data_IF_038355864811
#
_entry.id   IF_038355864811
#
_cell.length_a   1.000
_cell.length_b   1.000
_cell.length_c   1.000
_cell.angle_alpha   90.00
_cell.angle_beta   90.00
_cell.angle_gamma   90.00
#
_symmetry.space_group_name_H-M   'P 1'
#
loop_
_entity.id
_entity.type
_entity.pdbx_description
1 polymer ?
#
# COMPACT_ATOMS: atom_id res chain seq x y z
N UNK A 1 -34.16 6.41 -7.64
CA UNK A 1 -32.69 6.34 -8.64
C UNK A 1 -31.85 6.13 -8.07
N UNK A 2 -31.42 5.12 -7.83
CA UNK A 2 -30.17 4.65 -6.88
C UNK A 2 -28.57 4.89 -7.43
N UNK A 3 -28.20 5.95 -6.72
CA UNK A 3 -26.79 6.19 -7.20
C UNK A 3 -26.00 5.10 -7.40
N UNK A 4 -25.09 5.32 -8.58
CA UNK A 4 -23.93 4.20 -8.56
C UNK A 4 -22.87 4.91 -7.73
N UNK A 5 -22.58 4.18 -6.22
CA UNK A 5 -20.97 4.30 -5.98
C UNK A 5 -19.99 4.04 -7.03
N UNK A 6 -19.04 5.19 -7.25
CA UNK A 6 -17.89 5.55 -7.53
C UNK A 6 -17.15 4.68 -7.55
N UNK A 7 -16.93 3.48 -7.35
CA UNK A 7 -15.90 2.76 -7.14
C UNK A 7 -14.61 3.02 -8.06
N UNK A 8 -13.71 3.48 -7.87
CA UNK A 8 -12.64 4.30 -8.14
C UNK A 8 -11.65 3.12 -8.16
N UNK A 9 -12.41 2.61 -9.57
CA UNK A 9 -11.85 1.22 -10.19
C UNK A 9 -10.22 1.69 -10.46
N UNK A 10 -8.88 0.50 -9.39
CA UNK A 10 -7.86 0.60 -10.10
C UNK A 10 -7.72 0.74 -11.80
N UNK A 11 -6.80 1.68 -12.17
CA UNK A 11 -7.20 1.98 -13.48
C UNK A 11 -6.45 0.19 -14.04
N UNK A 12 -5.89 -0.27 -13.90
CA UNK A 12 -5.00 -1.68 -14.17
C UNK A 12 -5.77 -2.30 -14.60
N UNK A 13 -6.87 -3.04 -15.22
CA UNK A 13 -7.53 -3.75 -15.56
C UNK A 13 -6.79 -4.43 -16.99
N UNK A 14 -5.76 -4.80 -16.60
CA UNK A 14 -5.04 -6.26 -17.51
C UNK A 14 -6.08 -7.36 -16.71
N UNK A 15 -7.44 -8.10 -18.00
CA UNK A 15 -8.12 -9.05 -17.64
C UNK A 15 -6.95 -9.89 -16.98
N UNK A 16 -7.32 -10.29 -15.54
CA UNK A 16 -6.27 -11.49 -15.55
C UNK A 16 -5.95 -12.67 -16.11
N UNK A 17 -5.29 -13.47 -16.34
CA UNK A 17 -5.53 -14.91 -16.68
C UNK A 17 -6.35 -15.96 -16.36
N UNK A 18 -6.83 -16.63 -16.90
CA UNK A 18 -7.57 -17.46 -15.97
C UNK A 18 -7.13 -18.16 -14.79
N UNK A 19 -5.37 -18.76 -14.99
CA UNK A 19 -5.18 -19.33 -13.98
C UNK A 19 -4.42 -18.28 -12.99
N UNK A 20 -4.42 -16.98 -12.94
CA UNK A 20 -3.45 -16.12 -12.16
C UNK A 20 -4.73 -15.56 -11.44
N UNK A 21 -5.89 -15.89 -11.22
CA UNK A 21 -7.18 -15.20 -10.73
C UNK A 21 -6.41 -15.81 -9.18
N UNK A 22 -7.31 -14.70 -8.00
CA UNK A 22 -7.21 -15.11 -6.35
C UNK A 22 -7.52 -16.88 -6.52
N UNK A 23 -6.47 -17.21 -5.37
CA UNK A 23 -6.82 -18.72 -5.19
C UNK A 23 -7.59 -18.70 -4.05
N UNK A 24 -9.38 -19.13 -4.38
CA UNK A 24 -10.31 -18.91 -2.90
C UNK A 24 -9.96 -20.51 -2.23
N UNK A 25 -10.63 -20.47 -1.19
CA UNK A 25 -10.63 -21.49 -0.39
C UNK A 25 -12.21 -21.98 -0.48
N UNK A 26 -12.73 -22.97 0.71
CA UNK A 26 -13.97 -23.62 0.42
C UNK A 26 -15.22 -22.82 0.27
N UNK A 27 -15.25 -21.96 1.17
CA UNK A 27 -16.07 -21.18 1.29
C UNK A 27 -16.19 -19.54 0.74
N UNK A 28 -15.72 -19.42 -0.53
CA UNK A 28 -15.33 -18.93 -1.32
C UNK A 28 -14.60 -17.49 -1.22
N UNK A 29 -13.95 -17.53 -0.04
CA UNK A 29 -12.71 -16.42 0.26
C UNK A 29 -11.73 -16.67 -0.26
N UNK A 30 -10.88 -15.44 -0.48
CA UNK A 30 -10.01 -15.59 -1.17
C UNK A 30 -8.35 -15.80 0.22
N UNK A 31 -7.49 -16.80 -0.54
CA UNK A 31 -6.25 -17.04 0.33
C UNK A 31 -5.83 -15.48 0.43
N UNK A 32 -5.23 -15.38 1.64
CA UNK A 32 -4.39 -14.25 2.16
C UNK A 32 -3.66 -14.76 2.62
N UNK A 33 -2.77 -13.72 2.34
CA UNK A 33 -0.68 -13.95 2.99
C UNK A 33 -0.46 -12.93 3.79
N UNK A 34 -0.24 -13.66 5.16
CA UNK A 34 0.28 -12.96 6.52
C UNK A 34 1.78 -12.08 5.56
N UNK A 35 1.77 -10.76 5.89
CA UNK A 35 2.56 -9.75 5.56
C UNK A 35 3.41 -8.94 7.02
N UNK A 36 4.44 -8.48 6.73
CA UNK A 36 5.42 -7.26 8.04
C UNK A 36 5.28 -6.55 7.92
N UNK A 37 4.44 -5.92 6.83
CA UNK A 37 4.20 -4.03 6.86
C UNK A 37 3.04 -3.83 6.41
N UNK A 38 2.66 -2.74 7.30
CA UNK A 38 1.25 -2.14 7.35
C UNK A 38 1.00 -1.06 6.64
N UNK A 39 -0.18 -0.26 5.97
CA UNK A 39 -0.29 1.06 5.32
C UNK A 39 0.09 2.61 6.47
N UNK A 40 0.81 3.59 5.71
CA UNK A 40 1.49 4.48 6.84
C UNK A 40 2.96 4.27 6.82
N UNK A 41 3.02 3.06 7.12
CA UNK A 41 4.97 1.97 7.13
C UNK A 41 5.81 2.86 6.27
N UNK A 42 7.04 4.12 6.65
CA UNK A 42 8.08 4.35 5.91
C UNK A 42 8.92 3.06 5.48
N UNK A 43 9.44 2.70 4.60
CA UNK A 43 10.35 1.73 3.87
C UNK A 43 11.20 1.97 2.92
N UNK A 44 11.94 1.06 3.04
CA UNK A 44 13.52 1.26 1.76
C UNK A 44 13.37 -0.34 0.98
N UNK A 45 13.28 0.33 -0.25
CA UNK A 45 13.76 -0.62 -1.20
C UNK A 45 14.51 -1.57 -1.23
N UNK A 46 15.29 -2.83 -1.05
CA UNK A 46 16.28 -3.57 -1.29
C UNK A 46 16.47 -4.04 -2.77
N UNK A 47 15.87 -4.23 -2.98
CA UNK A 47 15.72 -4.98 -4.66
C UNK A 47 15.00 -4.68 -5.64
N UNK A 48 15.36 -4.72 -6.78
CA UNK A 48 14.49 -3.99 -8.38
C UNK A 48 15.38 -2.39 -8.63
N UNK A 49 14.13 -2.09 -9.48
CA UNK A 49 15.22 -1.48 -10.33
C UNK A 49 14.85 0.26 -9.59
N UNK A 50 14.21 0.40 -8.59
CA UNK A 50 13.96 1.26 -7.34
C UNK A 50 14.43 0.70 -5.93
N UNK A 51 16.06 0.02 -6.43
CA UNK A 51 16.36 -0.10 -5.53
C UNK A 51 17.18 1.30 -4.28
N UNK A 52 17.12 1.26 -3.04
CA UNK A 52 17.78 2.56 -2.21
C UNK A 52 16.74 3.23 -2.32
N UNK A 53 15.95 3.75 -2.88
CA UNK A 53 14.76 4.52 -2.54
C UNK A 53 13.88 4.71 -1.47
N UNK A 54 13.29 5.52 -0.38
CA UNK A 54 12.68 5.37 0.92
C UNK A 54 11.54 6.50 0.64
N UNK A 55 9.84 5.62 0.58
CA UNK A 55 8.91 6.07 0.59
C UNK A 55 7.77 5.18 1.90
N UNK A 56 6.55 5.70 1.49
CA UNK A 56 5.64 5.31 2.48
C UNK A 56 4.66 4.41 2.19
N UNK A 57 3.89 3.70 2.28
CA UNK A 57 2.88 2.49 1.90
C UNK A 57 1.86 3.38 2.02
N UNK A 58 1.29 3.26 0.33
CA UNK A 58 -0.05 3.86 0.67
C UNK A 58 -1.06 2.66 0.56
N UNK A 59 -1.01 1.66 -0.09
CA UNK A 59 -1.76 0.43 -0.63
C UNK A 59 -1.52 -1.13 -0.52
N UNK A 60 -1.95 -1.75 0.02
CA UNK A 60 -1.35 -2.99 0.85
C UNK A 60 -1.94 -4.10 0.21
N UNK A 61 -1.94 -5.14 -0.85
CA UNK A 61 -2.30 -6.43 -1.41
C UNK A 61 -2.49 -7.29 -1.01
N UNK A 62 -3.20 -7.98 0.11
CA UNK A 62 -2.81 -9.30 0.70
C UNK A 62 -3.01 -10.66 0.05
N UNK A 63 -3.96 -9.97 -1.47
CA UNK A 63 -3.58 -11.79 -1.80
C UNK A 63 -2.58 -12.03 -3.14
N UNK A 64 -2.03 -10.82 -2.99
CA UNK A 64 -0.73 -10.93 -3.96
C UNK A 64 0.86 -10.65 -3.15
N UNK A 65 1.14 -10.73 -1.84
CA UNK A 65 2.14 -10.30 -1.00
C UNK A 65 2.10 -8.57 -1.44
N UNK A 66 1.87 -7.88 -1.98
CA UNK A 66 1.97 -6.96 -3.16
C UNK A 66 1.81 -5.48 -2.28
N UNK A 67 2.54 -4.53 -2.70
CA UNK A 67 2.41 -3.27 -1.92
C UNK A 67 2.47 -2.06 -2.62
N UNK A 68 1.60 -0.73 -2.81
CA UNK A 68 2.37 0.32 -3.22
C UNK A 68 3.05 1.17 -2.61
N UNK A 69 3.76 1.54 -3.02
CA UNK A 69 4.84 3.18 -2.37
C UNK A 69 4.91 4.35 -3.20
N UNK A 70 4.39 5.00 -2.54
CA UNK A 70 4.68 6.71 -2.86
C UNK A 70 5.63 7.22 -3.94
N UNK A 71 5.53 7.40 -5.11
CA UNK A 71 6.34 8.27 -5.56
C UNK A 71 7.53 7.41 -6.28
N UNK A 72 7.16 6.10 -6.26
CA UNK A 72 7.71 4.96 -6.57
C UNK A 72 7.28 3.80 -8.23
N UNK A 73 8.31 3.04 -8.66
CA UNK A 73 8.10 2.34 -9.83
C UNK A 73 6.44 3.25 -10.36
N UNK A 74 7.21 4.15 -10.77
CA UNK A 74 6.03 4.80 -11.49
C UNK A 74 6.18 4.54 -13.22
N UNK A 75 4.21 4.01 -13.63
CA UNK A 75 4.05 3.43 -14.73
C UNK A 75 3.27 4.87 -15.46
N UNK A 76 4.03 4.94 -16.85
CA UNK A 76 3.08 5.91 -17.69
C UNK A 76 1.67 5.07 -18.08
N UNK A 77 0.91 5.80 -17.87
CA UNK A 77 -1.16 5.34 -18.20
C UNK A 77 -1.35 6.18 -19.21
N UNK A 78 -1.75 5.75 -20.75
CA UNK A 78 -2.70 6.29 -21.41
C UNK A 78 -3.74 6.11 -21.59
N UNK A 79 -4.68 7.24 -20.73
CA UNK A 79 -6.20 7.06 -20.19
C UNK A 79 -6.93 7.78 -21.81
N UNK A 80 -7.71 6.97 -22.03
CA UNK A 80 -9.00 7.22 -23.05
C UNK A 80 -10.34 8.28 -22.32
N UNK A 81 -10.35 9.26 -22.82
CA UNK A 81 -11.47 9.96 -22.46
C UNK A 81 -12.69 8.85 -22.32
N UNK A 82 -13.51 9.13 -21.39
CA UNK A 82 -15.06 8.58 -21.45
C UNK A 82 -15.80 9.63 -21.41
N UNK A 83 -15.99 10.64 -21.74
CA UNK A 83 -17.29 11.71 -22.21
C UNK A 83 -16.85 12.37 -22.97
N UNK A 84 -17.93 12.85 -23.93
CA UNK A 84 -17.20 13.82 -25.71
C UNK A 84 -17.28 14.85 -24.63
N UNK A 85 -15.69 15.79 -25.02
CA UNK A 85 -15.38 17.12 -24.54
C UNK A 85 -14.41 17.11 -23.86
N UNK A 86 -13.76 15.86 -23.00
CA UNK A 86 -12.56 15.90 -22.47
C UNK A 86 -11.40 15.15 -23.37
N UNK A 87 -10.45 15.77 -22.96
CA UNK A 87 -9.27 15.08 -24.03
C UNK A 87 -8.56 14.12 -23.33
N UNK A 88 -7.66 13.14 -23.43
CA UNK A 88 -7.07 11.96 -23.60
C UNK A 88 -5.99 12.90 -22.76
N UNK A 89 -5.60 11.92 -21.36
CA UNK A 89 -4.76 12.49 -20.33
C UNK A 89 -3.51 11.26 -20.22
N UNK A 90 -2.68 11.73 -20.14
CA UNK A 90 -1.14 10.72 -19.88
C UNK A 90 -0.87 10.96 -18.32
N UNK A 91 -1.29 9.67 -17.56
CA UNK A 91 -1.26 9.89 -16.05
C UNK A 91 0.04 9.01 -15.67
N UNK A 92 0.57 9.39 -15.08
CA UNK A 92 1.87 8.64 -14.21
C UNK A 92 0.90 8.18 -12.92
N UNK A 93 1.31 7.01 -12.95
CA UNK A 93 0.38 6.08 -11.54
C UNK A 93 1.75 4.86 -11.37
N UNK A 94 1.17 4.86 -9.64
CA UNK A 94 2.28 3.85 -9.10
C UNK A 94 1.99 2.65 -9.20
N UNK A 95 3.28 1.81 -9.11
CA UNK A 95 3.31 0.53 -10.00
C UNK A 95 3.39 -0.47 -8.31
N UNK A 96 2.97 -1.70 -8.48
CA UNK A 96 2.92 -2.05 -7.12
C UNK A 96 3.92 -3.22 -7.18
N UNK A 97 4.78 -3.27 -5.73
CA UNK A 97 6.12 -3.78 -5.67
C UNK A 97 5.84 -4.92 -4.59
N UNK A 98 6.32 -6.41 -4.68
CA UNK A 98 6.13 -7.74 -3.68
C UNK A 98 6.93 -7.14 -2.89
N UNK A 99 6.03 -7.17 -1.18
CA UNK A 99 6.14 -7.09 0.05
C UNK A 99 8.02 -7.29 0.48
N UNK A 100 8.21 -8.76 0.00
CA UNK A 100 9.70 -8.91 0.26
C UNK A 100 11.06 -7.79 -0.24
N UNK A 101 10.88 -7.08 -1.12
CA UNK A 101 11.48 -6.23 -1.40
C UNK A 101 11.63 -4.83 -1.34
N UNK A 102 10.91 -4.65 0.25
CA UNK A 102 10.87 -3.65 0.98
C UNK A 102 10.84 -3.88 2.60
N UNK A 103 12.16 -3.28 3.00
CA UNK A 103 12.18 -3.24 4.36
C UNK A 103 12.17 -1.92 5.12
N UNK A 104 11.52 -2.25 6.61
CA UNK A 104 11.19 -0.69 7.72
C UNK A 104 12.44 -0.55 7.30
N UNK A 105 12.03 1.22 7.38
CA UNK A 105 12.79 2.28 7.95
C UNK A 105 12.70 3.46 8.94
N UNK A 106 13.87 3.16 9.94
CA UNK A 106 14.52 4.38 11.06
C UNK A 106 14.51 5.40 10.21
N UNK A 107 13.16 6.78 10.14
CA UNK A 107 13.75 7.90 9.87
C UNK A 107 14.67 8.53 10.76
N UNK A 108 14.76 8.52 12.80
CA UNK A 108 15.53 8.96 12.98
C UNK A 108 17.11 8.49 13.06
N UNK A 109 17.28 7.02 13.11
CA UNK A 109 18.37 6.44 12.72
C UNK A 109 19.13 6.46 11.08
N UNK A 110 18.05 6.39 10.39
CA UNK A 110 18.40 6.57 8.63
C UNK A 110 18.92 4.82 8.30
N UNK A 111 18.53 4.30 9.34
CA UNK A 111 18.65 2.24 8.94
C UNK A 111 17.83 1.93 8.70
N UNK A 112 17.97 0.97 7.60
CA UNK A 112 16.42 -0.32 7.69
C UNK A 112 17.01 -1.73 8.44
N UNK A 113 16.35 -1.99 9.10
CA UNK A 113 15.83 -3.36 9.83
C UNK A 113 14.89 -4.29 9.32
N UNK A 114 15.20 -5.26 9.67
CA UNK A 114 13.91 -6.68 10.33
C UNK A 114 13.29 -5.97 11.32
N UNK A 115 12.12 -6.83 11.34
CA UNK A 115 11.11 -6.47 12.23
C UNK A 115 11.16 -7.70 13.22
N UNK A 116 11.21 -7.20 14.38
CA UNK A 116 10.94 -8.00 15.81
C UNK A 116 9.31 -7.76 16.03
N UNK A 117 9.08 -8.60 17.69
CA UNK A 117 7.73 -8.48 17.96
C UNK A 117 8.16 -8.48 19.38
N UNK A 118 7.51 -7.64 20.15
CA UNK A 118 8.17 -7.25 21.85
C UNK A 118 6.26 -6.83 22.71
N UNK A 119 6.07 -7.52 23.38
CA UNK A 119 4.83 -7.45 24.45
C UNK A 119 5.68 -6.09 25.32
N UNK A 120 4.36 -5.24 25.61
CA UNK A 120 4.53 -4.01 26.42
C UNK A 120 3.93 -4.54 27.81
N UNK A 121 4.22 -3.28 28.93
CA UNK A 121 3.98 -3.82 29.93
C UNK A 121 2.39 -3.90 30.37
N UNK A 122 1.56 -2.59 29.26
CA UNK A 122 0.48 -2.33 28.82
C UNK A 122 -0.10 -4.07 28.37
N UNK A 123 0.41 -5.17 28.21
CA UNK A 123 -0.32 -6.37 27.52
C UNK A 123 -0.41 -6.25 25.85
N UNK A 124 0.08 -5.25 25.37
CA UNK A 124 -0.30 -5.18 23.79
C UNK A 124 1.02 -5.60 22.80
N UNK A 125 1.36 -6.10 22.53
CA UNK A 125 2.00 -6.64 21.45
C UNK A 125 2.47 -5.42 19.94
N UNK A 126 3.74 -5.06 20.21
CA UNK A 126 4.30 -4.35 19.22
C UNK A 126 5.07 -4.59 18.07
N UNK A 127 5.53 -4.15 17.41
CA UNK A 127 6.37 -3.90 16.16
C UNK A 127 7.73 -3.83 16.89
N UNK A 128 9.03 -3.71 16.22
CA UNK A 128 10.17 -2.98 17.14
C UNK A 128 10.87 -3.26 15.56
N UNK A 129 12.46 -2.66 15.82
CA UNK A 129 13.28 -2.87 14.27
C UNK A 129 14.48 -3.55 15.65
N UNK A 130 14.72 -4.66 14.65
CA UNK A 130 16.23 -5.22 15.48
C UNK A 130 17.13 -4.67 15.57
N UNK A 131 17.34 -3.86 14.92
CA UNK A 131 18.51 -3.10 14.87
C UNK A 131 18.89 -1.92 16.05
N UNK A 132 17.75 -1.10 15.69
CA UNK A 132 17.65 0.02 16.23
C UNK A 132 16.57 -0.07 17.97
N UNK A 133 15.89 -1.04 18.19
CA UNK A 133 15.43 -0.85 19.08
C UNK A 133 13.67 -0.02 18.77
N UNK A 134 13.82 0.39 18.36
CA UNK A 134 12.38 1.58 18.33
C UNK A 134 11.31 0.85 17.80
N UNK A 135 10.17 0.84 18.60
CA UNK A 135 9.23 0.85 18.17
C UNK A 135 7.67 1.30 17.21
N UNK A 136 7.47 0.38 15.84
CA UNK A 136 6.95 1.29 14.86
C UNK A 136 5.62 1.60 15.59
N UNK A 137 4.62 0.48 16.20
CA UNK A 137 3.44 0.46 16.30
C UNK A 137 3.62 1.26 17.32
N UNK A 138 2.16 2.77 17.06
CA UNK A 138 1.92 3.58 18.11
C UNK A 138 0.39 3.05 18.08
N UNK A 139 -0.32 3.44 19.25
CA UNK A 139 -1.79 3.37 19.88
C UNK A 139 -2.60 3.83 18.72
N UNK A 140 -2.44 5.15 18.42
CA UNK A 140 -3.30 5.87 17.62
C UNK A 140 -3.36 5.92 15.83
N UNK A 141 -2.29 5.01 15.51
CA UNK A 141 -1.59 5.07 14.31
C UNK A 141 -2.96 4.77 13.16
N UNK A 142 -3.82 3.97 13.83
CA UNK A 142 -4.93 3.59 13.12
C UNK A 142 -6.46 4.94 12.84
N UNK A 143 -5.98 5.60 14.06
CA UNK A 143 -7.00 7.25 13.53
C UNK A 143 -6.59 7.81 13.21
N UNK A 144 -5.11 7.90 13.08
CA UNK A 144 -4.40 9.16 12.27
C UNK A 144 -4.95 8.55 10.84
N UNK A 145 -4.72 7.54 10.37
CA UNK A 145 -4.44 6.78 8.69
C UNK A 145 -6.18 7.07 8.40
N UNK A 146 -6.74 6.40 9.14
CA UNK A 146 -8.49 7.13 8.81
C UNK A 146 -8.81 8.53 8.73
N UNK A 147 -8.44 9.75 9.81
CA UNK A 147 -8.61 10.72 9.19
C UNK A 147 -8.01 11.48 8.07
N UNK A 148 -6.49 10.68 7.78
CA UNK A 148 -5.83 11.04 6.78
C UNK A 148 -6.93 10.79 5.89
N UNK A 149 -7.30 9.92 5.56
CA UNK A 149 -7.97 9.13 4.04
C UNK A 149 -9.41 9.69 4.07
N UNK A 150 -9.70 10.25 5.08
CA UNK A 150 -11.16 11.34 4.55
C UNK A 150 -11.09 12.47 4.72
N UNK A 151 -9.86 13.04 4.67
CA UNK A 151 -9.27 14.32 4.26
C UNK A 151 -9.13 14.13 2.63
N UNK A 152 -8.68 13.15 2.08
CA UNK A 152 -8.20 13.03 0.83
C UNK A 152 -8.74 12.52 -0.02
N UNK A 153 -10.48 12.10 0.71
CA UNK A 153 -11.80 11.98 0.18
C UNK A 153 -12.55 13.38 -0.11
N UNK A 154 -12.83 13.81 1.33
CA UNK A 154 -13.29 15.01 0.69
C UNK A 154 -12.67 16.46 0.20
N UNK A 155 -11.26 16.20 0.10
CA UNK A 155 -10.70 17.09 -1.41
C UNK A 155 -10.97 16.35 -2.51
N UNK A 156 -10.81 15.09 -2.60
CA UNK A 156 -11.53 14.44 -4.05
C UNK A 156 -12.66 14.76 -4.22
N UNK A 157 -13.54 15.44 -3.44
CA UNK A 157 -15.15 15.71 -3.89
C UNK A 157 -15.42 16.96 -3.68
N UNK A 158 -14.43 17.39 -3.14
CA UNK A 158 -14.96 19.07 -3.53
C UNK A 158 -13.86 19.97 -5.06
N UNK A 159 -13.05 19.27 -5.58
CA UNK A 159 -12.39 19.04 -6.80
C UNK A 159 -13.16 18.40 -7.42
#
# INVERSE_FOLDING_TARGET
>A
MQGKSSEKQCPIVMRLKRWERKKCKPNSLPILHKMHVKIGDTVKIISGHEKGKVGEITRVFKHNSTVIVKDTNLKTKHVKSREEGEPGQIIKIEGAIHSSNVMLYSKDQNVTSRVGHKVLDNGKKVRYLIKTGEIIDTTENWKKLKEATKKTEEAAAAA
#
